data_IF_897772551313
#
_entry.id   IF_897772551313
#
_cell.length_a   1.000
_cell.length_b   1.000
_cell.length_c   1.000
_cell.angle_alpha   90.00
_cell.angle_beta   90.00
_cell.angle_gamma   90.00
#
_symmetry.space_group_name_H-M   'P 1'
#
loop_
_entity.id
_entity.type
_entity.pdbx_description
1 polymer ?
#
# COMPACT_ATOMS: atom_id res chain seq x y z
N UNK A 1 -12.98 32.99 -15.64
CA UNK A 1 -13.08 31.56 -16.58
C UNK A 1 -13.37 29.91 -15.62
N UNK A 2 -14.29 29.94 -15.77
CA UNK A 2 -15.14 28.44 -14.89
C UNK A 2 -14.02 27.59 -15.40
N UNK A 3 -12.75 27.06 -14.75
CA UNK A 3 -12.53 25.73 -14.99
C UNK A 3 -13.51 24.19 -14.43
N UNK A 4 -14.55 23.68 -15.49
CA UNK A 4 -14.82 23.08 -14.98
C UNK A 4 -14.07 21.87 -15.07
N UNK A 5 -13.70 21.06 -13.27
CA UNK A 5 -12.78 19.70 -13.81
C UNK A 5 -13.87 18.68 -13.86
N UNK A 6 -13.78 18.46 -15.18
CA UNK A 6 -14.67 17.33 -15.55
C UNK A 6 -13.66 16.13 -15.33
N UNK A 7 -14.53 15.31 -14.66
CA UNK A 7 -13.77 14.05 -14.34
C UNK A 7 -13.53 12.96 -15.19
N UNK A 8 -12.75 13.22 -15.93
CA UNK A 8 -11.41 12.47 -16.64
C UNK A 8 -10.96 11.57 -16.03
N UNK A 9 -11.16 10.28 -16.49
CA UNK A 9 -10.64 8.94 -15.84
C UNK A 9 -9.18 8.67 -16.11
N UNK A 10 -8.65 9.04 -14.63
CA UNK A 10 -7.12 9.01 -14.25
C UNK A 10 -6.90 8.10 -14.83
N UNK A 11 -7.29 7.24 -15.28
CA UNK A 11 -6.65 5.48 -15.32
C UNK A 11 -6.29 5.01 -17.12
N UNK A 12 -6.11 6.69 -17.67
CA UNK A 12 -5.97 6.95 -19.13
C UNK A 12 -4.84 8.01 -19.59
N UNK A 13 -4.10 8.72 -18.25
CA UNK A 13 -3.00 9.38 -18.61
C UNK A 13 -2.03 9.34 -17.80
N UNK A 14 -0.68 9.14 -18.26
CA UNK A 14 0.56 8.70 -17.68
C UNK A 14 0.94 9.18 -16.65
N UNK A 15 0.77 10.60 -16.04
CA UNK A 15 0.60 11.03 -14.79
C UNK A 15 0.08 10.25 -13.91
N UNK A 16 -0.71 9.31 -13.87
CA UNK A 16 -1.62 8.54 -12.99
C UNK A 16 -1.26 7.12 -13.14
N UNK A 17 -0.01 6.53 -14.25
CA UNK A 17 0.26 5.26 -14.32
C UNK A 17 1.28 5.23 -13.77
N UNK A 18 1.89 6.34 -13.22
CA UNK A 18 3.88 6.82 -12.48
C UNK A 18 3.89 6.14 -11.05
N UNK A 19 4.60 5.11 -10.47
CA UNK A 19 4.89 4.70 -9.83
C UNK A 19 5.24 6.25 -8.36
N UNK A 20 3.89 6.13 -7.00
CA UNK A 20 4.20 7.00 -6.78
C UNK A 20 5.65 7.10 -5.18
N UNK A 21 6.48 6.39 -5.38
CA UNK A 21 7.74 6.42 -4.79
C UNK A 21 8.24 5.47 -3.41
N UNK A 22 7.14 4.37 -3.23
CA UNK A 22 7.70 3.64 -2.52
C UNK A 22 8.77 2.54 -2.88
N UNK A 23 8.99 1.90 -4.40
CA UNK A 23 10.23 0.57 -4.86
C UNK A 23 11.73 2.10 -5.19
N UNK A 24 11.70 3.16 -5.19
CA UNK A 24 12.76 4.04 -5.64
C UNK A 24 13.17 4.96 -4.30
N UNK A 25 12.19 4.78 -3.16
CA UNK A 25 12.91 5.51 -2.24
C UNK A 25 12.51 6.82 -2.27
N UNK A 26 11.68 7.56 -3.21
CA UNK A 26 11.32 9.18 -3.44
C UNK A 26 10.18 9.23 -2.29
N UNK A 27 9.23 8.22 -1.26
CA UNK A 27 8.84 7.95 0.20
C UNK A 27 10.02 7.49 0.64
N UNK A 28 10.37 8.64 1.68
CA UNK A 28 10.78 8.02 2.54
C UNK A 28 11.02 7.24 3.38
N UNK A 29 11.65 6.49 4.15
CA UNK A 29 11.37 5.96 5.54
C UNK A 29 10.86 6.37 6.91
N UNK A 30 11.14 7.37 6.84
CA UNK A 30 10.47 8.09 7.92
C UNK A 30 9.04 8.53 7.56
N UNK A 31 8.28 8.55 6.37
CA UNK A 31 7.15 8.46 5.96
C UNK A 31 6.15 7.14 6.11
N UNK A 32 7.37 6.16 6.35
CA UNK A 32 6.50 4.55 6.53
C UNK A 32 6.68 3.94 7.99
N UNK A 33 5.40 3.88 8.48
CA UNK A 33 4.97 3.27 9.52
C UNK A 33 3.73 2.24 9.99
N UNK A 34 4.24 1.28 10.97
CA UNK A 34 3.49 -0.33 10.89
C UNK A 34 2.64 -0.17 12.61
N UNK A 35 1.94 -0.64 12.39
CA UNK A 35 1.44 -1.25 13.58
C UNK A 35 1.76 -2.04 14.97
N UNK A 36 2.82 -3.14 13.96
CA UNK A 36 4.05 -3.92 14.49
C UNK A 36 5.33 -4.48 13.72
N UNK A 37 6.53 -4.78 14.10
CA UNK A 37 6.87 -5.26 13.09
C UNK A 37 7.93 -6.49 14.05
N UNK A 38 7.65 -8.00 13.30
CA UNK A 38 8.31 -8.83 13.97
C UNK A 38 9.59 -8.54 14.51
N UNK A 39 10.61 -7.84 13.93
CA UNK A 39 11.66 -6.92 14.42
C UNK A 39 12.33 -5.96 13.42
N UNK A 40 13.35 -5.72 13.84
CA UNK A 40 14.31 -4.57 12.75
C UNK A 40 14.61 -4.54 11.85
N UNK A 41 14.53 -5.85 11.09
CA UNK A 41 14.83 -6.35 9.74
C UNK A 41 13.97 -7.34 9.29
N UNK A 42 12.55 -6.70 9.90
CA UNK A 42 11.43 -6.93 9.21
C UNK A 42 10.47 -5.74 9.09
N UNK A 43 10.85 -4.53 9.49
CA UNK A 43 10.07 -3.48 9.74
C UNK A 43 9.66 -2.54 8.25
N UNK A 44 8.75 -1.63 8.69
CA UNK A 44 7.93 -1.57 7.88
C UNK A 44 8.62 -0.72 6.64
N UNK A 45 9.66 -0.20 6.69
CA UNK A 45 10.57 0.16 5.47
C UNK A 45 11.00 -0.80 4.56
N UNK A 46 10.84 -2.51 5.16
CA UNK A 46 11.14 -3.21 4.38
C UNK A 46 9.94 -3.60 3.29
N UNK A 47 8.86 -3.44 3.71
CA UNK A 47 7.45 -3.06 2.73
C UNK A 47 7.49 -2.65 1.46
N UNK A 48 8.71 -2.34 1.14
CA UNK A 48 9.16 -1.57 -0.54
C UNK A 48 8.56 -2.54 -1.72
N UNK A 49 8.39 -2.51 -2.94
CA UNK A 49 8.18 -3.70 -3.96
C UNK A 49 9.31 -4.08 -4.61
N UNK A 50 10.19 -4.66 -5.13
CA UNK A 50 11.37 -5.22 -4.72
C UNK A 50 12.24 -5.21 -4.36
N UNK A 51 11.97 -5.32 -2.96
CA UNK A 51 13.21 -5.17 -2.14
C UNK A 51 13.37 -6.43 -1.91
N UNK A 52 14.76 -7.00 -2.51
CA UNK A 52 15.05 -8.72 -2.33
C UNK A 52 15.80 -8.83 -0.66
N UNK A 53 15.90 -10.12 -0.31
CA UNK A 53 16.33 -10.62 0.52
C UNK A 53 17.90 -9.95 1.01
N UNK A 54 18.42 -9.82 2.00
CA UNK A 54 19.91 -9.77 2.17
C UNK A 54 20.17 -10.25 3.74
N UNK A 55 21.30 -10.52 3.73
CA UNK A 55 21.74 -11.20 5.09
C UNK A 55 21.21 -10.93 6.64
N UNK A 56 21.06 -9.43 6.38
CA UNK A 56 20.00 -8.07 7.37
C UNK A 56 19.31 -8.03 7.57
N UNK A 57 18.66 -8.49 6.06
CA UNK A 57 17.01 -7.39 5.52
C UNK A 57 16.02 -8.85 5.17
N UNK A 58 15.08 -8.71 5.55
CA UNK A 58 14.01 -9.44 5.20
C UNK A 58 13.18 -9.24 3.85
N UNK A 59 13.76 -8.05 2.62
CA UNK A 59 12.91 -7.97 2.04
C UNK A 59 11.59 -7.74 2.13
N UNK A 60 10.72 -7.27 3.24
CA UNK A 60 9.61 -7.68 3.03
C UNK A 60 9.09 -6.92 4.77
N UNK A 61 7.87 -6.17 5.12
CA UNK A 61 7.61 -6.00 6.29
C UNK A 61 6.68 -7.14 6.88
N UNK A 62 7.33 -7.70 8.20
CA UNK A 62 6.59 -8.58 8.26
C UNK A 62 5.86 -8.21 9.86
N UNK A 63 4.84 -8.28 10.45
CA UNK A 63 3.50 -8.14 11.42
C UNK A 63 4.51 -8.96 12.29
N UNK A 64 4.53 -8.60 13.80
CA UNK A 64 4.73 -9.43 15.40
C UNK A 64 3.32 -9.96 15.17
N UNK A 65 2.42 -9.39 14.83
CA UNK A 65 1.15 -10.41 15.54
C UNK A 65 0.16 -11.08 14.06
N UNK A 66 -1.01 -11.62 14.06
CA UNK A 66 -1.79 -11.69 12.85
C UNK A 66 -3.12 -11.03 12.82
N UNK A 67 -3.48 -10.02 13.41
CA UNK A 67 -4.42 -9.51 13.82
C UNK A 67 -4.18 -7.77 13.73
N UNK A 68 -5.51 -6.96 13.10
CA UNK A 68 -5.12 -5.90 13.15
C UNK A 68 -4.32 -5.07 12.91
N UNK A 69 -3.08 -5.77 11.72
CA UNK A 69 -2.40 -5.59 11.35
C UNK A 69 -2.18 -4.21 10.42
N UNK A 70 -1.31 -3.10 10.69
CA UNK A 70 -1.26 -2.19 9.22
C UNK A 70 0.45 -1.68 8.79
N UNK A 71 0.38 -1.06 7.55
CA UNK A 71 1.38 -0.60 7.26
C UNK A 71 0.67 0.81 6.59
N UNK A 72 1.62 1.71 7.25
CA UNK A 72 0.56 3.35 7.03
C UNK A 72 1.91 4.12 6.24
N UNK A 73 1.39 4.83 5.41
CA UNK A 73 2.30 5.75 4.24
C UNK A 73 2.02 7.22 4.37
N UNK A 74 2.53 8.26 5.05
CA UNK A 74 2.42 9.42 4.65
C UNK A 74 3.26 9.94 3.62
N UNK A 75 2.13 10.65 2.71
CA UNK A 75 2.35 10.87 1.10
C UNK A 75 2.62 12.53 1.82
N UNK A 76 2.49 13.00 2.75
CA UNK A 76 3.26 14.26 3.19
C UNK A 76 2.38 15.58 2.05
N UNK A 77 1.12 14.98 1.76
CA UNK A 77 0.29 16.13 0.73
C UNK A 77 -0.98 15.67 0.55
N UNK A 78 -1.83 16.72 0.47
CA UNK A 78 -3.44 16.17 0.42
C UNK A 78 -3.74 16.29 -0.95
N UNK A 79 -2.71 16.83 -2.05
CA UNK A 79 -3.07 16.96 -3.38
C UNK A 79 -2.67 15.33 -4.20
N UNK A 80 -2.28 14.26 -3.16
CA UNK A 80 -1.58 13.18 -4.18
C UNK A 80 -2.78 12.11 -4.54
N UNK A 81 -2.82 12.01 -5.35
CA UNK A 81 -4.00 10.84 -6.25
C UNK A 81 -3.15 9.69 -6.11
N UNK A 82 -3.82 8.59 -5.41
CA UNK A 82 -3.57 7.58 -5.31
C UNK A 82 -4.55 6.56 -6.58
N UNK A 83 -4.06 5.60 -7.79
CA UNK A 83 -4.65 5.45 -8.76
C UNK A 83 -4.47 3.80 -8.45
N UNK A 84 -3.85 3.43 -7.88
CA UNK A 84 -3.49 1.92 -7.67
C UNK A 84 -2.76 1.49 -6.52
N UNK A 85 -2.61 0.27 -6.17
CA UNK A 85 -1.72 -0.28 -5.27
C UNK A 85 -0.87 -1.52 -5.85
N UNK A 86 -0.24 -1.71 -5.93
CA UNK A 86 0.73 -3.29 -6.56
C UNK A 86 1.49 -3.58 -4.76
N UNK A 87 0.93 -5.14 -4.82
CA UNK A 87 1.18 -5.62 -3.41
C UNK A 87 2.12 -6.58 -3.94
N UNK A 88 3.46 -7.10 -2.84
CA UNK A 88 3.90 -8.40 -3.31
C UNK A 88 4.22 -8.85 -1.68
N UNK A 89 4.75 -10.22 -2.12
CA UNK A 89 5.00 -11.04 -0.56
C UNK A 89 6.18 -11.11 -0.64
N UNK A 90 6.99 -11.20 0.81
CA UNK A 90 8.17 -11.80 0.66
C UNK A 90 8.37 -13.09 0.14
N UNK A 91 10.02 -13.30 -0.10
CA UNK A 91 10.53 -14.16 -0.81
C UNK A 91 12.22 -14.42 -0.07
N UNK A 92 12.38 -15.32 -0.06
CA UNK A 92 13.46 -15.66 0.46
C UNK A 92 14.32 -16.34 -0.73
N UNK A 93 15.96 -15.85 -0.37
CA UNK A 93 16.78 -16.82 -1.54
C UNK A 93 16.86 -18.07 -0.80
N UNK A 94 16.73 -18.89 -2.08
CA UNK A 94 17.32 -20.71 -1.85
C UNK A 94 15.65 -21.32 -1.54
N UNK A 95 14.54 -19.87 -1.49
CA UNK A 95 12.84 -20.55 -2.04
C UNK A 95 12.78 -20.96 -0.63
N UNK A 96 13.03 -20.82 0.66
CA UNK A 96 13.06 -21.39 1.46
C UNK A 96 11.66 -20.82 2.48
N UNK A 97 11.08 -19.43 2.61
CA UNK A 97 10.32 -18.53 3.03
C UNK A 97 9.52 -17.86 1.75
N UNK A 98 8.44 -18.20 2.05
CA UNK A 98 7.33 -17.52 1.34
C UNK A 98 6.14 -17.14 2.16
N UNK A 99 5.91 -16.19 2.32
CA UNK A 99 4.74 -15.29 3.37
C UNK A 99 4.08 -14.09 2.49
N UNK A 100 2.43 -14.80 1.86
CA UNK A 100 1.99 -13.18 1.50
C UNK A 100 0.54 -12.78 1.91
N UNK A 101 0.28 -11.52 2.39
CA UNK A 101 -0.97 -11.13 2.38
C UNK A 101 -2.26 -11.86 1.30
N UNK A 102 -3.21 -12.73 2.25
CA UNK A 102 -4.35 -12.98 1.03
C UNK A 102 -5.58 -12.32 1.13
N UNK A 103 -5.56 -11.54 2.16
CA UNK A 103 -6.68 -10.03 1.75
C UNK A 103 -6.69 -8.96 2.73
N UNK A 104 -6.84 -7.95 1.69
CA UNK A 104 -6.88 -6.35 2.70
C UNK A 104 -7.65 -5.54 2.80
N UNK A 105 -7.79 -4.24 3.40
CA UNK A 105 -8.46 -3.51 3.61
C UNK A 105 -7.55 -1.85 3.16
N UNK A 106 -8.07 -1.21 2.29
CA UNK A 106 -7.28 -0.01 2.15
C UNK A 106 -8.54 0.89 3.16
N UNK A 107 -7.19 1.90 3.73
CA UNK A 107 -8.17 2.69 4.72
C UNK A 107 -7.25 4.36 4.03
N UNK A 108 -7.76 5.12 4.53
CA UNK A 108 -7.16 6.54 4.03
C UNK A 108 -8.01 7.89 5.04
N UNK A 109 -7.09 8.78 5.61
CA UNK A 109 -7.38 10.17 6.06
C UNK A 109 -7.23 11.43 4.96
N UNK A 110 -8.03 12.09 5.60
CA UNK A 110 -7.87 13.61 4.56
C UNK A 110 -7.05 14.57 5.30
N UNK A 111 -6.54 14.18 6.17
CA UNK A 111 -5.91 14.90 7.32
C UNK A 111 -4.55 14.48 8.11
N UNK A 112 -3.49 15.20 7.58
CA UNK A 112 -2.20 14.87 8.59
C UNK A 112 -2.68 15.32 10.05
N UNK A 113 -1.83 14.05 10.53
CA UNK A 113 -2.22 13.28 12.27
C UNK A 113 -3.60 12.99 12.70
N UNK A 114 -4.42 12.87 11.79
CA UNK A 114 -6.13 12.49 11.97
C UNK A 114 -6.01 10.67 12.02
N UNK A 115 -6.12 10.54 13.10
CA UNK A 115 -6.16 9.05 13.71
C UNK A 115 -7.81 8.17 13.18
N UNK A 116 -8.07 8.98 12.50
CA UNK A 116 -9.54 8.52 12.23
C UNK A 116 -9.23 8.20 9.98
N UNK A 117 -9.50 6.81 10.31
CA UNK A 117 -9.56 6.14 9.58
C UNK A 117 -10.27 5.79 8.60
N UNK A 118 -10.97 6.00 7.15
CA UNK A 118 -11.68 5.74 6.59
C UNK A 118 -11.60 4.49 5.60
N UNK A 119 -12.49 3.30 5.64
CA UNK A 119 -12.31 2.35 5.01
C UNK A 119 -12.66 3.14 3.31
N UNK A 120 -11.53 2.87 1.67
CA UNK A 120 -11.59 2.86 0.82
C UNK A 120 -12.77 1.43 0.42
N UNK A 121 -13.91 2.27 -0.19
CA UNK A 121 -15.28 2.29 -0.55
C UNK A 121 -14.83 2.21 -2.30
N UNK A 122 -15.39 0.81 -3.22
CA UNK A 122 -15.31 1.46 -4.65
C UNK A 122 -16.71 1.89 -5.06
N UNK A 123 -16.93 2.76 -6.16
CA UNK A 123 -17.99 3.59 -6.50
C UNK A 123 -19.02 2.80 -7.28
N UNK A 124 -20.42 3.52 -6.20
CA UNK A 124 -21.52 2.76 -6.45
C UNK A 124 -21.25 1.59 -5.38
N UNK A 125 -20.60 1.12 -4.20
CA UNK A 125 -20.56 0.14 -3.37
C UNK A 125 -20.69 0.82 -1.95
N UNK A 126 -22.07 0.52 -1.47
CA UNK A 126 -22.14 0.49 -0.09
C UNK A 126 -21.35 -0.78 1.27
N UNK A 127 -20.72 -1.19 0.99
CA UNK A 127 -19.93 -2.15 1.49
C UNK A 127 -17.85 -2.49 1.40
N UNK A 128 -17.50 -1.91 2.62
CA UNK A 128 -15.94 -2.05 2.51
C UNK A 128 -15.40 -2.79 1.06
N UNK A 129 -14.32 -2.10 0.34
CA UNK A 129 -13.94 -3.01 -0.49
C UNK A 129 -12.51 -4.05 -0.16
N UNK A 130 -13.07 -5.22 0.59
CA UNK A 130 -11.89 -6.48 0.51
C UNK A 130 -11.25 -6.73 -0.74
N UNK A 131 -10.21 -6.93 -0.49
CA UNK A 131 -8.91 -6.86 -1.56
C UNK A 131 -8.74 -8.33 -1.85
N UNK A 132 -9.30 -8.84 -2.23
CA UNK A 132 -8.36 -10.45 -2.07
C UNK A 132 -7.17 -10.79 -2.78
N UNK A 133 -5.94 -11.25 -2.89
CA UNK A 133 -4.80 -11.42 -3.26
C UNK A 133 -5.04 -12.89 -4.03
N UNK A 134 -5.11 -12.64 -5.10
CA UNK A 134 -5.18 -14.44 -5.74
C UNK A 134 -3.14 -14.74 -6.03
N UNK A 135 -2.45 -14.55 -5.27
CA UNK A 135 -0.90 -15.34 -5.57
C UNK A 135 -0.67 -16.30 -5.23
N UNK A 136 0.09 -16.58 -6.67
CA UNK A 136 0.79 -17.92 -6.63
C UNK A 136 2.54 -17.40 -6.49
N UNK A 137 3.39 -18.18 -6.05
CA UNK A 137 4.74 -17.89 -5.62
C UNK A 137 5.58 -17.08 -6.87
N UNK A 138 5.33 -16.91 -8.20
CA UNK A 138 5.55 -16.10 -8.94
C UNK A 138 5.14 -14.89 -9.54
N UNK A 139 3.95 -14.44 -8.89
CA UNK A 139 2.93 -13.31 -8.85
C UNK A 139 3.07 -12.07 -8.62
N UNK A 140 3.76 -11.21 -9.69
CA UNK A 140 3.26 -9.93 -9.23
C UNK A 140 1.99 -9.59 -9.52
N UNK A 141 0.96 -8.93 -8.65
CA UNK A 141 -0.41 -8.57 -8.79
C UNK A 141 -0.08 -7.18 -8.62
N UNK A 142 -0.63 -6.28 -9.98
CA UNK A 142 -0.92 -5.13 -9.51
C UNK A 142 -2.20 -5.30 -9.34
N UNK A 143 -2.92 -5.12 -8.27
CA UNK A 143 -4.25 -4.90 -7.95
C UNK A 143 -4.74 -3.01 -8.46
N UNK A 144 -5.11 -3.20 -9.38
CA UNK A 144 -6.23 -2.08 -9.82
C UNK A 144 -7.04 -1.33 -9.20
N UNK A 145 -7.20 -0.86 -8.04
CA UNK A 145 -8.18 0.21 -7.24
C UNK A 145 -8.78 1.89 -7.71
N UNK A 146 -9.71 1.71 -8.65
CA UNK A 146 -9.72 2.93 -10.03
C UNK A 146 -10.19 3.71 -8.65
N UNK A 147 -9.62 5.18 -8.52
CA UNK A 147 -9.88 6.52 -7.99
C UNK A 147 -10.18 6.40 -6.60
N UNK A 148 -8.87 6.87 -6.32
CA UNK A 148 -8.92 6.84 -4.67
C UNK A 148 -9.00 8.24 -5.01
N UNK A 149 -9.64 9.14 -3.98
CA UNK A 149 -8.97 10.12 -3.81
C UNK A 149 -8.27 10.99 -3.41
N UNK A 150 -7.65 12.19 -3.60
CA UNK A 150 -6.43 12.97 -2.94
C UNK A 150 -6.61 12.41 -1.65
N UNK A 151 -5.50 12.40 -0.75
CA UNK A 151 -5.50 12.17 0.79
C UNK A 151 -3.66 12.24 0.81
N UNK A 152 -3.55 12.44 2.82
CA UNK A 152 -2.25 12.35 2.79
C UNK A 152 -2.05 11.55 3.48
N UNK A 153 -2.88 10.52 3.77
CA UNK A 153 -2.19 9.46 4.56
C UNK A 153 -2.89 8.06 4.08
N UNK A 154 -2.08 7.04 3.98
CA UNK A 154 -2.81 5.35 3.43
C UNK A 154 -2.44 4.61 4.42
N UNK A 155 -3.49 3.38 4.73
CA UNK A 155 -2.65 2.92 5.75
C UNK A 155 -3.86 1.54 5.03
N UNK A 156 -2.50 0.59 4.76
CA UNK A 156 -3.17 -0.97 4.62
C UNK A 156 -3.60 -2.00 5.34
N UNK A 157 -4.30 -1.85 5.71
CA UNK A 157 -4.68 -2.99 6.95
C UNK A 157 -4.80 -4.51 6.42
N UNK A 158 -4.32 -5.33 7.35
CA UNK A 158 -3.87 -6.57 6.36
C UNK A 158 -5.20 -7.25 7.01
N UNK A 159 -5.44 -8.37 6.44
CA UNK A 159 -6.10 -9.72 7.05
C UNK A 159 -5.86 -11.17 6.63
N UNK A 160 -4.98 -11.89 7.40
CA UNK A 160 -4.30 -12.90 7.79
C UNK A 160 -5.23 -13.99 7.77
#
# INVERSE_FOLDING_TARGET
MNKHFTKESCHLSPECADARGMQNSIISDAQLSASSSFNLNEAANQGRLHNDYTSLYAGAWVAATTSNEWIQIDLLSNYTRISRVATQGRHHVDNITYQWVKKYNLKYSDFENDTTFRFYMEEGQSLEKVKKMIMTAETWVTLITQNVKPQTVYLIQMLF
#
